data_IF_930763626820
#
_entry.id   IF_930763626820
#
_cell.length_a   1.000
_cell.length_b   1.000
_cell.length_c   1.000
_cell.angle_alpha   90.00
_cell.angle_beta   90.00
_cell.angle_gamma   90.00
#
_symmetry.space_group_name_H-M   'P 1'
#
loop_
_entity.id
_entity.type
_entity.pdbx_description
1 polymer ?
#
# COMPACT_ATOMS: atom_id res chain seq x y z
N UNK A 1 56.37 -40.39 26.04
CA UNK A 1 54.98 -40.59 25.75
C UNK A 1 54.24 -39.75 26.16
N UNK A 2 54.19 -39.51 27.73
CA UNK A 2 53.37 -38.49 28.34
C UNK A 2 53.21 -37.21 27.64
N UNK A 3 54.18 -36.22 27.50
CA UNK A 3 53.96 -35.04 26.38
C UNK A 3 53.45 -34.90 25.20
N UNK A 4 53.03 -35.92 24.54
CA UNK A 4 52.44 -35.63 23.59
C UNK A 4 51.14 -35.74 23.61
N UNK A 5 50.81 -36.68 24.42
CA UNK A 5 49.34 -36.98 24.70
C UNK A 5 48.82 -35.75 25.58
N UNK A 6 49.34 -34.89 26.70
CA UNK A 6 48.88 -33.56 26.37
C UNK A 6 48.51 -32.51 25.87
N UNK A 7 49.65 -32.80 24.94
CA UNK A 7 49.59 -31.73 23.57
C UNK A 7 48.27 -31.79 22.88
N UNK A 8 48.14 -33.18 22.35
CA UNK A 8 46.67 -33.81 21.96
C UNK A 8 45.59 -33.08 22.78
N UNK A 9 45.31 -33.59 24.10
CA UNK A 9 44.02 -32.89 24.58
C UNK A 9 43.81 -31.81 24.86
N UNK A 10 45.07 -30.65 25.00
CA UNK A 10 44.85 -29.13 24.97
C UNK A 10 44.39 -28.70 23.51
N UNK A 11 45.26 -29.31 22.51
CA UNK A 11 44.66 -29.27 20.97
C UNK A 11 43.11 -29.53 20.85
N UNK A 12 42.49 -30.47 21.50
CA UNK A 12 41.51 -31.05 21.56
C UNK A 12 40.13 -29.89 22.41
N UNK A 13 40.50 -29.56 23.57
CA UNK A 13 40.31 -28.42 24.28
C UNK A 13 40.02 -27.03 23.74
N UNK A 14 40.78 -26.76 22.88
CA UNK A 14 40.98 -25.63 21.96
C UNK A 14 39.41 -25.50 21.49
N UNK A 15 39.63 -26.85 19.83
CA UNK A 15 38.45 -26.89 19.02
C UNK A 15 37.09 -27.14 19.39
N UNK A 16 37.35 -27.46 20.92
CA UNK A 16 35.64 -27.52 21.27
C UNK A 16 35.08 -26.44 22.23
N UNK A 17 35.93 -25.32 21.82
CA UNK A 17 35.45 -23.70 22.76
C UNK A 17 34.95 -23.03 21.94
N UNK A 18 33.31 -22.92 21.19
CA UNK A 18 32.79 -22.14 20.72
C UNK A 18 32.65 -20.69 20.90
N UNK A 19 33.28 -19.55 20.50
CA UNK A 19 33.35 -18.16 21.27
C UNK A 19 31.95 -17.44 20.92
N UNK A 20 30.71 -18.33 20.61
CA UNK A 20 29.37 -17.98 20.29
C UNK A 20 28.45 -17.70 21.79
N UNK A 21 27.83 -16.94 22.43
CA UNK A 21 26.97 -17.33 23.25
C UNK A 21 25.80 -17.33 22.74
N UNK A 22 24.71 -18.42 23.34
CA UNK A 22 23.60 -19.04 23.13
C UNK A 22 22.73 -18.50 24.24
N UNK A 23 21.73 -17.71 24.18
CA UNK A 23 20.87 -17.69 25.40
C UNK A 23 19.88 -18.26 24.99
N UNK A 24 18.98 -19.01 25.20
CA UNK A 24 17.97 -20.34 25.19
C UNK A 24 17.99 -20.60 23.92
N UNK A 25 19.08 -20.73 23.62
CA UNK A 25 19.41 -21.37 21.69
C UNK A 25 20.60 -22.35 22.33
N UNK A 26 20.84 -23.49 21.85
CA UNK A 26 21.87 -24.51 21.72
C UNK A 26 22.53 -23.95 19.99
N UNK A 27 22.17 -23.39 19.69
CA UNK A 27 22.44 -23.41 17.66
C UNK A 27 22.75 -21.86 17.78
N UNK A 28 24.24 -21.11 18.39
CA UNK A 28 23.83 -19.42 18.15
C UNK A 28 24.50 -19.12 16.75
N UNK A 29 23.74 -18.13 15.90
CA UNK A 29 23.84 -17.57 14.30
C UNK A 29 24.78 -16.22 13.93
N UNK A 30 25.62 -16.04 15.86
CA UNK A 30 26.28 -14.49 16.16
C UNK A 30 27.02 -14.64 16.78
N UNK A 31 27.51 -14.08 16.93
CA UNK A 31 28.76 -13.76 18.76
C UNK A 31 27.68 -14.22 19.86
N UNK A 32 26.57 -13.25 19.79
CA UNK A 32 25.67 -13.26 20.81
C UNK A 32 23.97 -13.35 19.92
N UNK A 33 23.66 -14.42 20.42
CA UNK A 33 22.23 -14.70 19.81
C UNK A 33 21.34 -14.97 21.16
N UNK A 34 20.28 -14.13 21.47
CA UNK A 34 19.38 -14.32 22.28
C UNK A 34 17.86 -14.73 21.61
N UNK A 35 17.35 -16.14 21.64
CA UNK A 35 15.65 -16.51 21.31
C UNK A 35 15.13 -16.00 22.56
N UNK A 36 14.58 -14.41 22.39
CA UNK A 36 13.66 -14.23 23.46
C UNK A 36 13.02 -12.89 22.95
N UNK A 37 11.83 -12.70 23.07
CA UNK A 37 11.53 -11.18 23.14
C UNK A 37 11.91 -10.30 23.37
N UNK A 38 12.02 -8.90 22.67
CA UNK A 38 12.67 -7.78 22.96
C UNK A 38 11.73 -6.73 23.52
N UNK A 39 11.87 -6.53 25.07
CA UNK A 39 10.82 -4.96 25.64
C UNK A 39 12.02 -4.00 25.46
N UNK A 40 11.27 -3.02 24.67
CA UNK A 40 12.21 -1.21 24.63
C UNK A 40 11.26 -0.73 25.72
N UNK A 41 11.74 -0.48 27.09
CA UNK A 41 11.59 0.21 28.01
C UNK A 41 11.98 2.23 27.54
N UNK A 42 12.73 2.20 27.60
CA UNK A 42 13.71 3.73 26.78
C UNK A 42 14.12 3.56 25.63
N UNK A 43 13.67 4.30 24.74
CA UNK A 43 14.77 4.52 23.42
C UNK A 43 15.13 5.76 23.00
N UNK A 44 15.97 6.29 22.00
CA UNK A 44 16.36 7.53 21.40
C UNK A 44 15.83 6.94 20.00
N UNK A 45 14.74 7.91 19.74
CA UNK A 45 14.60 7.78 18.83
C UNK A 45 15.36 8.91 17.54
N UNK A 46 15.90 7.95 16.96
CA UNK A 46 16.78 8.55 15.72
C UNK A 46 16.20 9.68 14.41
N UNK A 47 16.39 10.46 14.92
CA UNK A 47 15.29 11.65 13.41
C UNK A 47 16.01 12.05 12.79
N UNK A 48 17.47 11.70 12.79
CA UNK A 48 17.70 12.20 11.59
C UNK A 48 17.84 11.12 10.24
N UNK A 49 17.00 11.76 9.45
CA UNK A 49 16.72 11.00 8.38
C UNK A 49 18.48 10.86 7.42
N UNK A 50 18.78 9.56 7.35
CA UNK A 50 19.86 9.19 6.73
C UNK A 50 18.97 7.98 6.11
N UNK A 51 19.35 7.73 4.53
CA UNK A 51 19.29 7.43 3.46
C UNK A 51 19.04 5.94 3.66
N UNK A 52 17.76 5.01 4.70
CA UNK A 52 17.40 3.56 4.26
C UNK A 52 18.37 2.95 3.23
N UNK A 53 19.01 2.36 3.26
CA UNK A 53 20.04 1.30 1.80
C UNK A 53 19.82 0.18 2.39
N UNK A 54 18.66 -0.38 1.73
CA UNK A 54 18.33 -2.63 1.77
C UNK A 54 16.97 -2.61 2.50
N UNK A 55 16.89 -3.77 2.60
CA UNK A 55 15.66 -4.14 2.81
C UNK A 55 14.85 -4.12 4.40
N UNK A 56 14.32 -3.57 4.85
CA UNK A 56 13.51 -3.39 6.51
C UNK A 56 12.48 -3.66 6.50
N UNK A 57 12.53 -4.46 8.12
CA UNK A 57 10.88 -4.61 8.77
C UNK A 57 10.42 -3.36 9.24
N UNK A 58 9.49 -3.56 8.75
CA UNK A 58 8.25 -2.85 9.85
C UNK A 58 8.47 -3.33 11.53
N UNK A 59 8.80 -2.66 12.24
CA UNK A 59 8.90 -2.24 13.56
C UNK A 59 7.71 -1.72 14.49
N UNK A 60 7.33 -2.09 15.05
CA UNK A 60 6.07 -1.23 15.90
C UNK A 60 6.73 -1.46 17.61
N UNK A 61 6.51 -0.58 18.29
CA UNK A 61 6.34 -0.71 19.42
C UNK A 61 5.29 -0.61 19.73
N UNK A 62 4.21 -2.05 20.32
CA UNK A 62 3.24 -2.11 20.97
C UNK A 62 3.36 -1.60 22.31
N UNK A 63 1.60 -0.58 22.75
CA UNK A 63 1.23 -0.03 23.92
C UNK A 63 0.13 -1.10 24.73
N UNK A 64 -0.17 -2.00 23.90
CA UNK A 64 -1.11 -2.77 24.29
C UNK A 64 -1.01 -4.29 24.46
N UNK A 65 0.54 -4.45 24.77
CA UNK A 65 1.17 -5.39 25.76
C UNK A 65 1.24 -5.49 27.28
N UNK A 66 1.04 -6.33 28.06
CA UNK A 66 1.39 -6.85 29.22
C UNK A 66 3.16 -7.59 29.44
N UNK A 67 4.54 -7.04 29.53
CA UNK A 67 4.39 -5.13 29.84
C UNK A 67 4.30 -4.48 28.87
N UNK A 68 4.34 -3.23 28.66
CA UNK A 68 4.52 -2.15 27.80
C UNK A 68 5.50 -2.19 27.47
N UNK A 69 5.55 -2.17 25.84
CA UNK A 69 6.56 -2.03 24.87
C UNK A 69 7.50 -2.65 24.15
N UNK A 70 6.34 -4.11 24.05
CA UNK A 70 7.22 -5.26 22.93
C UNK A 70 7.22 -4.26 22.23
N UNK A 71 8.40 -4.84 21.30
CA UNK A 71 8.79 -4.58 19.63
C UNK A 71 8.08 -6.12 19.23
N UNK A 72 6.89 -5.53 18.47
CA UNK A 72 6.25 -6.29 16.98
C UNK A 72 6.35 -6.02 15.83
N UNK A 73 7.52 -7.38 14.94
CA UNK A 73 7.28 -7.14 13.77
C UNK A 73 5.74 -6.69 13.12
N UNK A 74 5.96 -6.18 12.27
CA UNK A 74 4.34 -5.88 10.91
C UNK A 74 4.49 -7.16 10.35
N UNK A 75 4.01 -7.66 10.46
CA UNK A 75 4.27 -9.32 9.68
C UNK A 75 2.76 -8.99 8.54
N UNK A 76 2.40 -8.88 7.58
CA UNK A 76 1.20 -9.09 7.10
C UNK A 76 0.40 -10.11 6.52
N UNK A 77 1.51 -11.44 6.67
CA UNK A 77 1.01 -13.13 6.76
C UNK A 77 0.21 -13.32 8.01
N UNK A 78 0.17 -12.38 8.95
CA UNK A 78 -0.34 -12.99 10.41
C UNK A 78 -1.48 -12.07 10.66
N UNK A 79 -1.77 -10.84 10.11
CA UNK A 79 -3.02 -10.00 10.26
C UNK A 79 -4.06 -10.19 9.15
N UNK A 80 -5.10 -10.01 9.77
CA UNK A 80 -6.44 -10.10 8.34
C UNK A 80 -6.70 -8.59 7.93
N UNK A 81 -5.78 -7.73 7.76
CA UNK A 81 -5.94 -6.80 6.89
C UNK A 81 -4.11 -6.24 7.61
N UNK A 82 -3.69 -6.16 6.15
CA UNK A 82 -2.29 -5.07 5.86
C UNK A 82 -2.48 -3.87 5.58
N UNK A 83 -1.24 -2.99 5.53
CA UNK A 83 -0.91 -1.71 5.13
C UNK A 83 -1.83 -1.27 3.59
N UNK A 84 -1.43 -2.12 2.80
CA UNK A 84 -2.41 -1.97 1.92
C UNK A 84 -3.11 -3.22 1.17
N UNK A 85 -4.45 -3.11 1.00
CA UNK A 85 -4.77 -4.41 0.79
C UNK A 85 -5.75 -4.51 -0.90
N UNK A 86 -6.21 -5.40 -1.60
CA UNK A 86 -6.94 -5.23 -2.56
C UNK A 86 -7.95 -5.85 -2.56
N UNK A 87 -9.01 -5.04 -2.73
CA UNK A 87 -10.42 -5.19 -3.01
C UNK A 87 -11.09 -5.51 -4.16
N UNK A 88 -11.58 -6.13 -4.67
CA UNK A 88 -12.76 -6.18 -5.83
C UNK A 88 -14.23 -6.02 -6.11
N UNK A 89 -14.16 -4.95 -7.09
CA UNK A 89 -15.84 -4.72 -6.96
C UNK A 89 -16.34 -5.48 -8.69
N UNK A 90 -16.81 -6.14 -8.58
CA UNK A 90 -17.46 -7.02 -9.60
C UNK A 90 -19.01 -6.76 -10.20
N UNK A 91 -19.17 -5.80 -11.06
CA UNK A 91 -20.81 -5.54 -11.42
C UNK A 91 -20.94 -6.24 -12.58
N UNK A 92 -22.11 -7.66 -12.84
CA UNK A 92 -22.53 -7.68 -13.98
C UNK A 92 -23.95 -7.35 -14.56
N UNK A 93 -24.39 -7.89 -15.32
CA UNK A 93 -25.07 -7.41 -16.28
C UNK A 93 -25.44 -5.82 -16.27
N UNK A 94 -24.51 -5.09 -17.11
CA UNK A 94 -24.51 -3.66 -17.27
C UNK A 94 -24.41 -3.40 -18.60
N UNK A 95 -25.39 -2.61 -18.58
CA UNK A 95 -26.15 -2.40 -20.46
C UNK A 95 -26.07 -0.60 -20.67
N UNK A 96 -24.90 -0.10 -20.74
CA UNK A 96 -24.79 1.13 -20.34
C UNK A 96 -25.12 1.88 -19.45
N UNK A 97 -25.91 1.52 -18.46
CA UNK A 97 -26.22 1.82 -17.05
C UNK A 97 -25.13 2.99 -16.13
N UNK A 98 -24.98 3.65 -15.90
CA UNK A 98 -23.95 4.48 -15.21
C UNK A 98 -24.35 4.17 -13.79
N UNK A 99 -23.37 3.59 -13.19
CA UNK A 99 -23.17 2.98 -11.77
C UNK A 99 -22.80 4.89 -11.09
N UNK A 100 -23.57 5.07 -10.18
CA UNK A 100 -23.32 6.51 -9.31
C UNK A 100 -23.74 5.98 -7.69
N UNK A 101 -22.46 6.76 -7.46
CA UNK A 101 -22.14 6.99 -5.93
C UNK A 101 -22.42 5.26 -5.02
N UNK A 102 -22.07 4.28 -5.78
CA UNK A 102 -21.65 3.16 -5.30
C UNK A 102 -20.69 3.26 -3.76
N UNK A 103 -21.47 2.60 -2.83
CA UNK A 103 -20.76 3.05 -1.62
C UNK A 103 -20.09 1.48 -1.40
N UNK A 104 -18.96 1.34 -0.93
CA UNK A 104 -18.17 0.57 -0.96
C UNK A 104 -17.62 0.22 0.47
N UNK A 105 -18.16 1.37 1.33
CA UNK A 105 -18.41 0.92 2.84
C UNK A 105 -17.00 1.29 3.53
N UNK A 106 -15.87 1.94 2.84
CA UNK A 106 -14.75 2.53 3.15
C UNK A 106 -14.58 3.72 4.31
N UNK A 107 -15.01 3.98 5.01
CA UNK A 107 -14.83 5.50 5.84
C UNK A 107 -13.42 5.93 5.25
N UNK A 108 -13.86 7.45 4.80
CA UNK A 108 -12.97 8.91 3.89
C UNK A 108 -12.19 8.76 5.23
N UNK A 109 -12.49 8.91 6.52
CA UNK A 109 -11.57 9.05 7.71
C UNK A 109 -10.59 7.94 7.70
N UNK A 110 -10.40 6.81 7.62
CA UNK A 110 -9.74 5.71 8.15
C UNK A 110 -9.18 5.02 7.29
N UNK A 111 -9.74 5.35 5.60
CA UNK A 111 -8.97 4.62 4.45
C UNK A 111 -8.57 5.97 3.34
N UNK A 112 -7.68 5.57 2.90
CA UNK A 112 -7.48 6.07 1.47
C UNK A 112 -7.92 4.83 0.29
N UNK A 113 -8.19 5.02 -0.64
CA UNK A 113 -8.54 3.98 -2.30
C UNK A 113 -8.67 4.67 -3.03
N UNK A 114 -7.98 4.05 -4.14
CA UNK A 114 -7.04 4.14 -5.68
C UNK A 114 -7.63 2.95 -6.47
N UNK A 115 -8.08 3.24 -7.57
CA UNK A 115 -8.57 2.28 -8.44
C UNK A 115 -7.54 2.57 -9.20
N UNK A 116 -6.86 0.80 -9.13
CA UNK A 116 -5.67 0.20 -9.60
C UNK A 116 -5.86 -0.36 -11.05
N UNK A 117 -7.08 -1.21 -11.32
CA UNK A 117 -7.51 -2.07 -12.24
C UNK A 117 -9.05 -1.66 -12.58
N UNK A 118 -9.41 -1.61 -14.08
CA UNK A 118 -10.70 -1.33 -14.37
C UNK A 118 -10.73 -1.66 -15.65
N UNK A 119 -11.89 -3.11 -15.77
CA UNK A 119 -12.00 -3.85 -16.80
C UNK A 119 -13.44 -3.30 -16.92
N UNK A 120 -14.01 -3.21 -18.37
CA UNK A 120 -15.41 -3.56 -18.91
C UNK A 120 -15.26 -4.49 -19.87
N UNK A 121 -16.38 -6.08 -19.60
CA UNK A 121 -16.04 -6.52 -20.95
C UNK A 121 -17.34 -6.36 -21.63
N UNK A 122 -17.42 -6.91 -23.00
CA UNK A 122 -18.76 -6.73 -24.21
C UNK A 122 -18.11 -4.95 -24.51
N UNK A 123 -16.58 -4.51 -24.66
CA UNK A 123 -16.56 -2.66 -24.62
C UNK A 123 -16.58 -2.83 -26.06
N UNK A 124 -17.39 -1.69 -27.00
CA UNK A 124 -17.21 -1.42 -27.76
C UNK A 124 -17.10 0.79 -27.66
N UNK A 125 -15.94 0.73 -28.39
CA UNK A 125 -15.41 1.90 -29.22
C UNK A 125 -16.50 2.72 -29.59
N UNK A 126 -17.50 3.87 -29.15
CA UNK A 126 -18.18 4.62 -30.58
C UNK A 126 -17.15 5.77 -30.61
N UNK A 127 -17.28 5.97 -32.08
CA UNK A 127 -16.15 7.48 -32.57
C UNK A 127 -17.22 7.94 -33.31
N UNK A 128 -17.65 9.07 -32.82
CA UNK A 128 -18.59 10.17 -33.59
C UNK A 128 -17.06 10.71 -34.52
N UNK A 129 -17.60 10.75 -35.73
CA UNK A 129 -16.49 10.81 -36.74
C UNK A 129 -16.86 12.55 -37.56
N UNK A 130 -18.14 12.23 -37.44
CA UNK A 130 -19.26 13.42 -38.23
C UNK A 130 -18.88 14.91 -37.69
N UNK A 131 -18.53 15.19 -36.35
CA UNK A 131 -18.35 16.36 -35.23
C UNK A 131 -16.39 16.99 -35.88
N UNK A 132 -16.51 18.13 -35.97
CA UNK A 132 -15.24 18.71 -35.78
C UNK A 132 -15.06 19.60 -34.23
N UNK A 133 -14.04 18.81 -33.38
CA UNK A 133 -13.24 17.90 -33.39
C UNK A 133 -14.01 16.17 -33.39
N UNK A 134 -13.69 15.72 -33.90
CA UNK A 134 -13.88 13.96 -33.25
C UNK A 134 -13.92 13.66 -32.11
N UNK A 135 -15.26 12.96 -31.77
CA UNK A 135 -15.28 12.97 -30.26
C UNK A 135 -15.21 11.29 -30.55
N UNK A 136 -14.40 10.63 -29.35
CA UNK A 136 -14.51 9.36 -29.07
C UNK A 136 -14.95 9.00 -27.63
N UNK A 137 -16.01 7.73 -27.95
CA UNK A 137 -16.48 7.49 -26.22
C UNK A 137 -15.30 7.36 -25.47
N UNK A 138 -15.45 7.43 -24.40
CA UNK A 138 -14.97 6.81 -23.08
C UNK A 138 -15.47 5.95 -21.97
N UNK A 139 -15.05 5.06 -21.48
CA UNK A 139 -15.33 4.54 -20.33
C UNK A 139 -14.74 5.02 -18.92
N UNK A 140 -15.58 5.73 -17.81
CA UNK A 140 -14.67 6.41 -17.00
C UNK A 140 -15.07 6.06 -15.78
N UNK A 141 -14.20 5.84 -14.90
CA UNK A 141 -14.13 5.39 -13.41
C UNK A 141 -13.50 6.18 -12.46
N UNK A 142 -14.10 6.91 -11.92
CA UNK A 142 -14.17 7.72 -10.17
C UNK A 142 -14.43 7.19 -8.80
N UNK A 143 -13.02 7.15 -8.61
CA UNK A 143 -13.94 7.51 -6.68
C UNK A 143 -14.15 8.57 -6.02
N UNK A 144 -15.01 8.90 -5.56
CA UNK A 144 -16.07 10.35 -4.77
C UNK A 144 -16.14 9.94 -3.53
N UNK A 145 -16.97 10.23 -2.99
CA UNK A 145 -17.03 10.38 -1.42
C UNK A 145 -18.99 10.25 -1.42
N UNK A 146 -19.72 9.67 -0.43
CA UNK A 146 -21.23 9.76 -0.83
C UNK A 146 -21.16 10.05 1.03
N UNK A 147 -22.27 10.75 1.57
CA UNK A 147 -22.43 10.44 2.94
C UNK A 147 -23.40 9.84 3.14
N UNK A 148 -23.44 8.76 4.31
CA UNK A 148 -24.72 7.69 4.65
C UNK A 148 -24.30 8.21 6.73
N UNK A 149 -25.29 7.88 7.09
CA UNK A 149 -25.82 8.27 8.33
C UNK A 149 -24.47 9.18 8.86
N UNK A 150 -24.30 10.22 8.86
CA UNK A 150 -23.53 11.13 9.17
C UNK A 150 -21.97 10.84 8.80
N UNK A 151 -21.56 10.07 8.15
CA UNK A 151 -20.49 9.42 7.78
C UNK A 151 -19.91 9.91 6.58
N UNK A 152 -18.96 10.50 5.77
CA UNK A 152 -18.64 9.94 4.70
C UNK A 152 -17.85 7.92 4.30
N UNK A 153 -18.09 7.97 3.40
CA UNK A 153 -17.59 6.83 3.07
C UNK A 153 -17.14 7.34 1.14
N UNK A 154 -15.80 6.20 0.86
CA UNK A 154 -15.88 6.18 -0.69
C UNK A 154 -16.72 5.65 -1.25
N UNK A 155 -16.91 6.36 -2.41
CA UNK A 155 -17.50 6.04 -3.48
C UNK A 155 -17.51 5.48 -4.96
N UNK A 156 -17.68 4.60 -5.76
CA UNK A 156 -17.33 4.41 -7.02
C UNK A 156 -18.43 4.79 -7.68
N UNK A 157 -18.13 6.00 -9.09
CA UNK A 157 -18.74 6.33 -10.18
C UNK A 157 -18.16 5.14 -11.38
N UNK A 158 -19.01 4.78 -12.43
CA UNK A 158 -18.96 4.00 -13.75
C UNK A 158 -19.43 4.88 -14.77
N UNK A 159 -19.15 4.99 -16.18
CA UNK A 159 -20.14 5.60 -16.60
C UNK A 159 -19.04 5.49 -18.55
N UNK A 160 -20.30 5.21 -19.15
CA UNK A 160 -20.10 5.74 -20.59
C UNK A 160 -20.07 6.95 -21.64
N UNK A 161 -19.03 7.41 -21.67
CA UNK A 161 -19.17 8.74 -21.87
C UNK A 161 -18.94 8.48 -23.60
N UNK A 162 -19.98 8.49 -24.11
CA UNK A 162 -20.11 8.32 -25.55
C UNK A 162 -19.57 7.06 -26.16
N UNK A 163 -19.45 5.95 -25.07
CA UNK A 163 -19.03 4.76 -25.03
C UNK A 163 -20.50 3.92 -25.41
N UNK A 164 -20.19 2.59 -25.82
CA UNK A 164 -21.54 1.50 -25.18
C UNK A 164 -21.17 0.21 -24.90
N UNK A 165 -22.01 -0.54 -25.17
CA UNK A 165 -21.87 -2.42 -25.23
C UNK A 165 -21.78 -2.87 -26.72
N UNK A 166 -20.80 -3.94 -27.16
CA UNK A 166 -20.83 -4.61 -28.23
C UNK A 166 -22.50 -5.39 -28.53
N UNK A 167 -23.34 -4.81 -29.38
CA UNK A 167 -24.56 -5.19 -29.97
C UNK A 167 -25.43 -5.05 -29.46
N UNK A 168 -25.19 -4.52 -28.14
CA UNK A 168 -26.43 -3.89 -26.99
C UNK A 168 -26.78 -5.46 -25.78
N UNK A 169 -25.26 -5.83 -25.95
CA UNK A 169 -25.56 -7.18 -24.73
C UNK A 169 -24.75 -6.67 -23.71
N UNK A 170 -25.40 -7.10 -22.32
CA UNK A 170 -24.75 -6.71 -21.00
C UNK A 170 -23.48 -6.92 -20.89
N UNK A 171 -22.86 -6.33 -20.48
CA UNK A 171 -21.05 -6.32 -20.01
C UNK A 171 -21.15 -6.65 -18.46
N UNK A 172 -19.70 -6.71 -17.90
CA UNK A 172 -18.91 -6.84 -16.88
C UNK A 172 -18.36 -5.84 -16.51
N UNK A 173 -18.49 -4.91 -15.23
CA UNK A 173 -17.36 -4.03 -14.55
C UNK A 173 -16.69 -5.08 -13.88
N UNK A 174 -15.43 -5.01 -14.12
CA UNK A 174 -13.99 -5.51 -12.79
C UNK A 174 -13.23 -4.14 -12.50
N UNK A 175 -13.30 -4.04 -11.32
CA UNK A 175 -12.14 -3.00 -10.98
C UNK A 175 -11.85 -3.35 -9.54
N UNK A 176 -10.21 -3.51 -9.93
CA UNK A 176 -9.69 -3.37 -8.79
C UNK A 176 -8.95 -2.28 -8.19
N UNK A 177 -9.47 -1.96 -6.37
CA UNK A 177 -8.58 -1.43 -5.71
C UNK A 177 -8.11 -1.73 -5.16
N UNK A 178 -6.73 -0.57 -4.69
CA UNK A 178 -6.19 -0.72 -3.32
C UNK A 178 -6.72 0.56 -2.23
N UNK A 179 -6.34 -0.23 -0.99
CA UNK A 179 -6.88 0.26 -0.10
C UNK A 179 -5.82 0.64 0.91
N UNK A 180 -5.93 1.76 1.41
CA UNK A 180 -4.31 2.18 2.39
C UNK A 180 -5.44 2.44 3.61
N UNK A 181 -4.74 2.09 5.14
CA UNK A 181 -5.18 2.37 6.20
C UNK A 181 -4.39 4.12 5.92
N UNK A 182 -5.11 5.31 6.48
CA UNK A 182 -4.94 6.30 6.33
C UNK A 182 -3.85 6.75 7.30
N UNK A 183 -3.78 5.93 8.32
CA UNK A 183 -2.57 6.03 9.22
C UNK A 183 -1.33 6.01 9.20
N UNK A 184 -1.13 4.89 8.04
CA UNK A 184 0.36 5.30 6.94
C UNK A 184 0.03 6.04 5.53
N UNK A 185 -0.39 6.52 5.26
CA UNK A 185 -0.31 6.76 3.78
C UNK A 185 0.28 8.79 4.58
N UNK A 186 1.16 8.79 4.22
CA UNK A 186 1.87 10.58 4.10
C UNK A 186 0.96 11.85 3.23
N UNK A 187 -0.15 12.06 3.99
CA UNK A 187 -0.61 13.60 3.24
C UNK A 187 0.35 14.51 2.52
N UNK A 188 0.49 14.81 1.66
CA UNK A 188 1.30 16.21 1.37
C UNK A 188 0.85 17.57 0.78
N UNK A 189 -0.58 17.33 0.96
CA UNK A 189 -1.59 18.25 0.67
C UNK A 189 -2.23 18.21 -0.26
N UNK A 190 -2.83 19.10 -0.86
CA UNK A 190 -3.86 19.48 -2.31
C UNK A 190 -3.00 20.72 -3.28
N UNK A 191 -2.52 19.87 -4.58
CA UNK A 191 -2.14 21.37 -5.09
C UNK A 191 -3.76 21.68 -5.72
N UNK A 192 -3.70 22.98 -5.47
CA UNK A 192 -4.61 23.73 -6.16
C UNK A 192 -4.55 24.59 -7.31
N UNK A 193 -4.45 24.82 -8.53
CA UNK A 193 -4.45 24.92 -9.50
C UNK A 193 -5.72 25.30 -10.89
N UNK A 194 -5.21 26.41 -11.63
CA UNK A 194 -6.32 26.31 -12.93
C UNK A 194 -5.25 26.18 -14.22
N UNK A 195 -5.94 25.10 -15.30
CA UNK A 195 -6.09 25.22 -16.53
C UNK A 195 -6.91 25.46 -17.82
N UNK A 196 -6.90 27.06 -17.82
CA UNK A 196 -7.85 27.98 -17.99
C UNK A 196 -7.59 27.82 -20.03
N UNK A 197 -8.34 27.46 -20.91
CA UNK A 197 -8.18 28.15 -22.43
C UNK A 197 -7.72 29.19 -22.77
N UNK A 198 -7.79 30.19 -21.71
CA UNK A 198 -7.45 31.47 -22.00
C UNK A 198 -6.10 31.73 -21.22
N UNK A 199 -5.05 30.82 -20.74
CA UNK A 199 -4.19 30.74 -20.06
C UNK A 199 -3.39 31.38 -21.25
N UNK A 200 -1.75 31.62 -21.24
CA UNK A 200 -0.59 31.62 -22.30
C UNK A 200 0.94 31.45 -21.67
N UNK A 201 1.02 30.05 -22.01
CA UNK A 201 0.62 28.90 -23.10
C UNK A 201 -1.10 28.73 -22.83
N UNK A 202 -1.37 28.39 -23.79
CA UNK A 202 -3.22 27.65 -23.91
C UNK A 202 -3.15 25.95 -23.45
N UNK A 203 -3.56 26.64 -22.12
CA UNK A 203 -4.03 25.01 -21.57
C UNK A 203 -2.59 24.96 -20.33
N UNK A 204 -2.17 26.07 -19.83
CA UNK A 204 -1.08 25.73 -18.30
C UNK A 204 -1.42 25.56 -17.27
N UNK A 205 -0.62 24.88 -16.57
CA UNK A 205 -0.46 24.56 -15.13
C UNK A 205 0.83 23.79 -14.78
N UNK A 206 1.53 24.07 -13.75
CA UNK A 206 2.75 23.54 -13.41
C UNK A 206 2.15 23.68 -11.87
N UNK A 207 2.17 22.15 -11.29
CA UNK A 207 2.52 22.04 -9.98
C UNK A 207 3.58 22.42 -8.96
N UNK A 208 3.47 23.22 -8.49
CA UNK A 208 4.50 23.69 -7.73
C UNK A 208 4.78 22.78 -6.27
N UNK A 209 3.56 21.97 -6.08
CA UNK A 209 3.79 21.22 -4.63
C UNK A 209 4.42 19.84 -4.83
N UNK A 210 5.62 19.54 -5.63
CA UNK A 210 6.31 18.20 -5.83
C UNK A 210 7.32 18.30 -4.59
N UNK A 211 6.67 17.42 -3.82
CA UNK A 211 7.97 17.24 -2.33
C UNK A 211 9.39 17.47 -3.08
N UNK A 212 10.13 18.62 -2.12
CA UNK A 212 11.71 18.14 -2.01
C UNK A 212 12.52 16.92 -1.89
N UNK A 213 11.62 15.71 -2.10
CA UNK A 213 12.49 14.47 -1.50
C UNK A 213 12.20 13.60 -2.62
N UNK A 214 11.52 14.11 -3.67
CA UNK A 214 11.27 13.19 -5.00
C UNK A 214 11.55 13.48 -6.08
N UNK A 215 11.94 15.05 -6.43
CA UNK A 215 12.64 15.65 -7.51
C UNK A 215 14.07 14.83 -7.38
#
# INVERSE_FOLDING_TARGET
MKKITTLFLVAGALFAANAQVGINTTTPQGTLDVAGETLVEFYLVDTVNSPARGNYFLLTRSKDTSPVGKIKMLDISLRNVAPVNTYNVVLKNVNQDEVINLNIGLEVSKYVVAITGAVFTSAVSAANTATSPKSFGAYSTEVTQVTNGGKKYHAINLSFKGAGTVSSVNGTWTLTLNVFEKSLVKEWGTFTGSVSASASPVYSGVSANTPLGLQ
#
